data_IF_150678824671
#
_entry.id   IF_150678824671
#
_cell.length_a   1.000
_cell.length_b   1.000
_cell.length_c   1.000
_cell.angle_alpha   90.00
_cell.angle_beta   90.00
_cell.angle_gamma   90.00
#
_symmetry.space_group_name_H-M   'P 1'
#
loop_
_entity.id
_entity.type
_entity.pdbx_description
1 polymer ?
#
# COMPACT_ATOMS: atom_id res chain seq x y z
N UNK A 1 -24.51 -11.03 13.25
CA UNK A 1 -23.42 -10.52 13.96
C UNK A 1 -22.62 -11.38 14.54
N UNK A 2 -22.80 -12.12 15.24
CA UNK A 2 -21.83 -13.22 15.94
C UNK A 2 -20.21 -13.78 15.08
N UNK A 3 -20.39 -13.60 14.23
CA UNK A 3 -19.60 -14.62 13.04
C UNK A 3 -18.20 -13.08 13.03
N UNK A 4 -18.81 -12.08 13.05
CA UNK A 4 -17.62 -10.90 12.58
C UNK A 4 -16.67 -10.32 14.24
N UNK A 5 -17.20 -10.85 14.84
CA UNK A 5 -16.65 -10.41 16.30
C UNK A 5 -15.59 -11.67 16.42
N UNK A 6 -16.24 -13.03 16.70
CA UNK A 6 -15.32 -13.81 16.42
C UNK A 6 -13.98 -13.78 15.45
N UNK A 7 -14.20 -13.38 14.13
CA UNK A 7 -12.80 -13.27 13.53
C UNK A 7 -11.97 -12.02 13.86
N UNK A 8 -12.63 -11.06 14.09
CA UNK A 8 -11.88 -9.79 14.69
C UNK A 8 -11.14 -10.69 16.04
N UNK A 9 -12.06 -11.14 16.65
CA UNK A 9 -10.83 -11.53 18.06
C UNK A 9 -9.80 -12.70 17.46
N UNK A 10 -10.41 -13.58 16.50
CA UNK A 10 -8.94 -14.60 16.08
C UNK A 10 -8.00 -14.38 15.67
N UNK A 11 -8.27 -12.93 14.91
CA UNK A 11 -7.30 -12.37 14.15
C UNK A 11 -6.07 -11.69 14.92
N UNK A 12 -7.45 -10.53 15.74
CA UNK A 12 -6.65 -9.65 17.13
C UNK A 12 -4.75 -10.75 17.53
N UNK A 13 -6.68 -11.54 18.44
CA UNK A 13 -5.24 -12.74 19.13
C UNK A 13 -3.92 -13.45 18.09
N UNK A 14 -4.14 -13.86 17.09
CA UNK A 14 -3.30 -14.66 16.36
C UNK A 14 -1.96 -13.43 16.05
N UNK A 15 -2.41 -12.29 15.79
CA UNK A 15 -1.42 -11.06 15.99
C UNK A 15 -0.80 -10.88 17.37
N UNK A 16 -1.64 -10.95 18.00
CA UNK A 16 -0.69 -10.91 19.55
C UNK A 16 0.35 -12.33 19.86
N UNK A 17 -0.42 -13.70 19.21
CA UNK A 17 0.99 -14.73 19.42
C UNK A 17 1.66 -14.07 18.52
N UNK A 18 2.02 -14.02 17.57
CA UNK A 18 3.02 -13.58 16.75
C UNK A 18 4.03 -12.43 17.08
N UNK A 19 3.48 -11.42 17.91
CA UNK A 19 4.51 -10.30 18.24
C UNK A 19 5.01 -11.17 19.66
N UNK A 20 4.22 -11.60 20.72
CA UNK A 20 5.08 -13.20 21.66
C UNK A 20 6.01 -13.79 21.02
N UNK A 21 5.65 -14.24 20.03
CA UNK A 21 6.94 -15.03 19.32
C UNK A 21 8.19 -14.49 18.27
N UNK A 22 7.80 -12.80 18.62
CA UNK A 22 9.52 -12.61 18.61
C UNK A 22 9.19 -11.60 17.51
N UNK A 23 8.46 -11.33 16.70
CA UNK A 23 8.24 -10.48 15.18
C UNK A 23 7.20 -9.71 15.66
N UNK A 24 7.99 -8.26 16.32
CA UNK A 24 7.70 -6.85 16.52
C UNK A 24 6.88 -5.80 15.34
N UNK A 25 5.36 -5.00 15.70
CA UNK A 25 4.77 -4.45 14.64
C UNK A 25 6.15 -3.36 13.75
N UNK A 26 7.02 -3.13 14.61
CA UNK A 26 7.95 -2.14 14.33
C UNK A 26 8.81 -2.75 13.02
N UNK A 27 8.66 -3.70 13.11
CA UNK A 27 9.70 -4.56 12.31
C UNK A 27 8.74 -4.31 10.72
N UNK A 28 7.89 -4.13 10.97
CA UNK A 28 6.77 -4.53 9.61
C UNK A 28 6.53 -3.33 9.02
N UNK A 29 7.12 -3.14 7.67
CA UNK A 29 7.13 -2.08 6.41
C UNK A 29 6.10 -2.36 5.71
N UNK A 30 4.72 -1.81 5.73
CA UNK A 30 3.61 -1.63 4.99
C UNK A 30 3.58 -0.77 3.23
N UNK A 31 3.44 -1.30 2.67
CA UNK A 31 2.51 -0.89 1.42
C UNK A 31 1.57 -0.48 1.51
N UNK A 32 0.32 0.67 0.99
CA UNK A 32 -1.01 0.73 1.52
C UNK A 32 -1.58 0.43 -0.01
N UNK A 33 -1.56 1.23 -1.11
CA UNK A 33 -2.35 0.99 -2.04
C UNK A 33 -2.35 -0.54 -3.00
N UNK A 34 -3.45 -1.59 -2.70
CA UNK A 34 -3.53 -2.64 -2.83
C UNK A 34 -3.33 -3.91 -1.70
N UNK A 35 -2.97 -3.10 -0.71
CA UNK A 35 -2.29 -4.01 0.15
C UNK A 35 -2.87 -3.63 1.49
N UNK A 36 -3.43 -2.68 1.87
CA UNK A 36 -4.17 -2.23 3.20
C UNK A 36 -5.51 -1.66 2.44
N UNK A 37 -5.66 -0.94 1.63
CA UNK A 37 -6.78 -0.77 1.25
C UNK A 37 -6.81 -1.13 -0.70
N UNK A 38 -8.21 -1.64 -0.98
CA UNK A 38 -8.34 -1.42 -2.39
C UNK A 38 -8.88 0.37 -2.50
N UNK A 39 -8.19 0.48 -3.94
CA UNK A 39 -8.54 1.94 -4.51
C UNK A 39 -10.01 1.59 -5.51
N UNK A 40 -10.56 1.83 -5.05
CA UNK A 40 -12.23 1.95 -6.05
C UNK A 40 -12.21 3.25 -6.72
N UNK A 41 -12.33 3.18 -7.76
CA UNK A 41 -13.12 3.76 -8.93
C UNK A 41 -13.67 3.11 -9.54
N UNK A 42 -15.02 2.50 -9.65
CA UNK A 42 -16.03 2.83 -10.63
C UNK A 42 -16.13 3.46 -11.57
N UNK A 43 -16.48 3.97 -12.80
CA UNK A 43 -16.48 4.85 -13.43
C UNK A 43 -17.65 5.40 -12.92
N UNK A 44 -18.63 5.03 -11.98
CA UNK A 44 -19.63 6.19 -11.52
C UNK A 44 -18.92 7.04 -10.54
N UNK A 45 -18.08 6.53 -9.73
CA UNK A 45 -17.54 7.22 -8.34
C UNK A 45 -16.15 7.86 -8.86
N UNK A 46 -15.92 7.86 -9.68
CA UNK A 46 -14.72 8.86 -10.40
C UNK A 46 -15.72 10.14 -10.68
N UNK A 47 -17.04 10.14 -10.81
CA UNK A 47 -17.63 11.41 -10.78
C UNK A 47 -17.74 12.41 -9.82
N UNK A 48 -17.74 11.83 -8.37
CA UNK A 48 -17.79 12.37 -7.35
C UNK A 48 -16.56 12.32 -7.20
N UNK A 49 -15.70 11.88 -7.39
CA UNK A 49 -13.98 12.02 -6.92
C UNK A 49 -13.76 13.36 -7.71
N UNK A 50 -13.88 13.52 -8.88
CA UNK A 50 -13.71 14.55 -9.69
C UNK A 50 -14.90 15.76 -9.38
N UNK A 51 -16.14 15.51 -9.30
CA UNK A 51 -17.10 16.46 -8.92
C UNK A 51 -17.02 17.54 -7.12
N UNK A 52 -17.18 15.99 -6.35
CA UNK A 52 -17.23 16.04 -5.51
C UNK A 52 -16.31 16.33 -4.65
N UNK A 53 -14.54 16.04 -5.21
CA UNK A 53 -13.58 15.83 -4.33
C UNK A 53 -13.65 14.61 -3.37
N UNK A 54 -14.54 13.76 -3.78
CA UNK A 54 -14.29 12.04 -2.44
C UNK A 54 -13.83 11.02 -2.99
N UNK A 55 -13.30 10.73 -2.64
CA UNK A 55 -12.40 9.20 -2.82
C UNK A 55 -13.01 8.17 -2.01
N UNK A 56 -13.25 7.29 -2.71
CA UNK A 56 -13.39 5.94 -2.19
C UNK A 56 -12.67 4.83 -1.63
N UNK A 57 -12.49 4.43 -0.63
CA UNK A 57 -11.58 3.14 -0.52
C UNK A 57 -12.34 2.34 0.19
N UNK A 58 -11.92 0.86 0.25
CA UNK A 58 -12.36 -0.39 1.12
C UNK A 58 -11.07 -0.96 1.51
N UNK A 59 -10.94 -0.49 3.09
CA UNK A 59 -9.82 -1.10 4.13
C UNK A 59 -10.22 -2.90 3.97
N UNK A 60 -9.22 -3.07 4.09
CA UNK A 60 -8.74 -4.27 4.52
C UNK A 60 -8.75 -5.00 5.97
N UNK A 61 -10.10 -4.47 6.70
CA UNK A 61 -10.05 -5.51 8.16
C UNK A 61 -9.70 -6.46 8.63
N UNK A 62 -9.64 -7.57 7.96
CA UNK A 62 -8.82 -8.55 8.69
C UNK A 62 -7.39 -8.68 8.87
N UNK A 63 -6.57 -8.14 8.15
CA UNK A 63 -5.23 -7.45 7.64
C UNK A 63 -5.37 -6.51 9.28
N UNK A 64 -6.27 -5.54 9.30
CA UNK A 64 -5.93 -4.56 9.77
C UNK A 64 -6.35 -5.25 11.51
N UNK A 65 -7.07 -5.99 12.06
CA UNK A 65 -7.41 -6.86 12.93
C UNK A 65 -5.94 -7.47 13.74
N UNK A 66 -5.02 -8.27 12.62
CA UNK A 66 -3.87 -9.01 12.61
C UNK A 66 -3.23 -8.00 13.03
N UNK A 67 -3.12 -6.72 12.31
CA UNK A 67 -1.60 -5.62 13.27
C UNK A 67 -1.93 -5.65 14.00
N UNK A 68 -3.12 -4.99 14.86
CA UNK A 68 -4.09 -4.29 15.72
C UNK A 68 -3.52 -5.56 17.21
N UNK A 69 -3.64 -6.67 16.66
CA UNK A 69 -2.90 -7.66 17.89
C UNK A 69 -1.17 -7.65 18.11
N UNK A 70 -0.72 -7.53 16.45
CA UNK A 70 0.86 -7.45 17.22
C UNK A 70 0.79 -5.94 18.01
N UNK A 71 0.53 -4.60 17.67
CA UNK A 71 0.57 -3.51 17.97
C UNK A 71 0.11 -3.16 19.22
N UNK A 72 -0.55 -4.39 19.80
CA UNK A 72 -1.13 -4.20 21.22
C UNK A 72 -0.33 -4.99 21.71
N UNK A 73 0.34 -6.25 21.65
CA UNK A 73 2.20 -6.67 22.62
C UNK A 73 3.14 -5.55 22.59
N UNK A 74 3.28 -4.69 21.51
CA UNK A 74 4.59 -4.26 20.83
C UNK A 74 4.44 -2.63 21.61
N UNK A 75 3.45 -2.56 22.88
CA UNK A 75 3.23 -1.21 23.84
C UNK A 75 3.44 0.19 23.04
N UNK A 76 3.39 0.49 21.77
CA UNK A 76 3.18 1.74 21.69
C UNK A 76 4.20 1.70 20.01
N UNK A 77 4.75 0.51 20.03
CA UNK A 77 4.98 0.52 18.87
C UNK A 77 3.82 0.41 17.46
N UNK A 78 4.71 1.04 16.58
CA UNK A 78 3.95 0.93 14.88
C UNK A 78 5.01 0.36 13.84
N UNK A 79 3.66 0.15 12.92
CA UNK A 79 3.70 -0.45 11.61
C UNK A 79 5.46 0.90 10.71
N UNK A 80 5.88 0.71 9.65
CA UNK A 80 6.78 1.50 9.39
C UNK A 80 6.02 1.81 7.83
N UNK A 81 5.48 2.29 7.23
CA UNK A 81 4.74 2.97 6.15
C UNK A 81 5.63 3.31 4.82
N UNK A 82 5.65 2.43 3.84
CA UNK A 82 6.50 2.96 2.29
C UNK A 82 5.04 3.22 1.49
N UNK A 83 5.35 3.60 0.89
CA UNK A 83 4.10 3.71 0.13
C UNK A 83 4.30 4.98 -1.01
N UNK A 84 3.85 4.44 -2.52
CA UNK A 84 3.72 5.63 -3.45
C UNK A 84 2.65 6.27 -3.86
N UNK A 85 1.98 6.48 -2.79
CA UNK A 85 0.97 7.84 -2.27
C UNK A 85 1.57 8.56 -1.92
N UNK A 86 0.63 10.01 -1.82
CA UNK A 86 1.08 10.86 -1.17
C UNK A 86 0.68 10.81 0.39
N UNK A 87 0.93 11.49 1.25
CA UNK A 87 0.27 11.47 2.55
C UNK A 87 -0.71 12.15 3.32
N UNK A 88 -1.44 12.42 2.17
CA UNK A 88 -2.88 13.31 2.63
C UNK A 88 -3.76 11.80 2.66
N UNK A 89 -3.71 10.88 2.25
CA UNK A 89 -4.24 10.16 1.73
C UNK A 89 -4.24 8.98 3.59
N UNK A 90 -3.01 8.77 3.73
CA UNK A 90 -2.61 8.61 5.27
C UNK A 90 -3.44 9.04 5.87
N UNK A 91 -3.09 10.71 6.12
CA UNK A 91 -3.81 11.42 7.06
C UNK A 91 -5.12 11.29 7.15
N UNK A 92 -6.03 11.56 5.95
CA UNK A 92 -7.24 10.98 5.80
C UNK A 92 -7.90 10.22 6.73
N UNK A 93 -7.26 8.83 6.22
CA UNK A 93 -7.50 7.46 6.65
C UNK A 93 -7.21 7.14 8.59
N UNK A 94 -6.39 8.00 8.68
CA UNK A 94 -5.87 7.87 10.35
C UNK A 94 -7.25 9.42 10.78
N UNK A 95 -7.61 10.24 10.55
CA UNK A 95 -8.74 11.21 10.69
C UNK A 95 -10.11 10.28 10.99
N UNK A 96 -10.44 8.88 10.38
CA UNK A 96 -11.47 8.47 10.39
C UNK A 96 -11.48 6.68 10.76
N UNK A 97 -10.30 6.16 10.98
CA UNK A 97 -10.22 5.20 11.29
C UNK A 97 -9.30 5.23 12.61
N UNK A 98 -9.53 4.55 13.88
CA UNK A 98 -9.00 4.85 14.72
C UNK A 98 -7.81 3.02 15.09
N UNK A 99 -8.05 2.17 14.61
CA UNK A 99 -7.28 1.26 14.02
C UNK A 99 -6.01 1.73 13.15
N UNK A 100 -6.31 2.00 11.93
CA UNK A 100 -5.45 2.11 11.27
C UNK A 100 -4.26 3.19 11.94
N UNK A 101 -5.35 4.13 12.70
CA UNK A 101 -4.10 4.89 13.41
C UNK A 101 -3.38 4.76 14.12
N UNK A 102 -3.91 3.78 15.32
CA UNK A 102 -2.69 3.25 16.03
C UNK A 102 -2.07 2.25 15.53
N UNK A 103 -1.86 1.26 13.84
CA UNK A 103 -1.38 0.47 13.61
C UNK A 103 0.32 1.25 12.74
N UNK A 104 -0.52 2.81 12.37
CA UNK A 104 0.79 3.72 11.78
C UNK A 104 0.76 4.50 12.56
N UNK A 105 0.85 4.23 13.67
CA UNK A 105 1.64 4.96 15.22
C UNK A 105 1.47 6.62 14.99
N UNK A 106 -0.16 7.04 14.41
CA UNK A 106 -0.62 8.29 13.64
C UNK A 106 -1.27 9.07 14.96
N UNK A 107 -1.42 10.31 14.58
CA UNK A 107 -2.66 10.94 15.35
C UNK A 107 -3.27 11.82 14.61
N UNK A 108 -4.86 12.12 14.62
CA UNK A 108 -5.72 12.86 13.92
C UNK A 108 -5.38 14.27 13.87
N UNK A 109 -4.74 15.15 12.71
CA UNK A 109 -4.18 16.32 12.53
C UNK A 109 -2.76 16.15 12.33
N UNK A 110 -2.06 14.84 12.61
CA UNK A 110 -0.50 14.44 12.06
C UNK A 110 -0.33 14.72 10.88
N UNK A 111 0.43 15.10 10.25
CA UNK A 111 1.62 15.00 8.72
C UNK A 111 1.81 13.84 8.87
N UNK A 112 1.41 13.29 8.08
CA UNK A 112 2.72 11.47 8.00
C UNK A 112 3.90 11.88 7.26
N UNK A 113 3.59 12.66 6.01
CA UNK A 113 5.11 13.25 5.27
C UNK A 113 5.76 13.28 6.61
N UNK A 114 5.86 14.11 7.00
CA UNK A 114 7.10 14.63 8.20
C UNK A 114 7.52 13.63 9.16
N UNK A 115 7.19 12.39 9.33
CA UNK A 115 7.15 11.13 10.10
C UNK A 115 8.22 10.14 9.86
N UNK A 116 9.35 9.93 10.62
CA UNK A 116 10.04 9.04 10.31
C UNK A 116 10.00 7.70 9.34
N UNK A 117 9.18 7.32 10.07
CA UNK A 117 8.68 5.85 9.85
C UNK A 117 7.78 5.90 8.48
N UNK A 118 7.52 6.81 7.51
CA UNK A 118 6.36 7.04 6.47
C UNK A 118 6.76 8.19 5.41
N UNK A 119 7.24 6.63 4.66
CA UNK A 119 7.84 7.20 3.42
C UNK A 119 7.06 7.27 2.24
N UNK A 120 6.77 8.51 1.59
CA UNK A 120 5.36 9.14 0.65
C UNK A 120 6.11 9.05 -0.93
N UNK A 121 5.23 9.27 -1.66
CA UNK A 121 5.83 9.54 -2.67
C UNK A 121 7.32 10.91 -2.81
N UNK A 122 6.55 11.46 -2.02
CA UNK A 122 7.75 12.86 -2.32
C UNK A 122 9.07 12.41 -1.78
N UNK A 123 8.76 11.47 -0.75
CA UNK A 123 10.31 11.22 -0.47
C UNK A 123 10.83 10.39 -1.50
N UNK A 124 10.29 9.87 -2.21
CA UNK A 124 11.41 8.91 -3.89
C UNK A 124 11.62 10.33 -4.49
N UNK A 125 11.16 11.50 -4.58
CA UNK A 125 12.17 12.70 -5.24
C UNK A 125 13.55 13.13 -4.42
N UNK A 126 12.92 13.23 -2.92
CA UNK A 126 14.17 13.78 -2.15
C UNK A 126 14.90 12.82 -2.42
N UNK A 127 14.79 11.63 -2.42
CA UNK A 127 16.17 10.54 -2.11
C UNK A 127 16.55 10.13 -3.59
N UNK A 128 15.93 10.52 -4.91
CA UNK A 128 17.19 10.15 -6.11
C UNK A 128 17.29 11.67 -6.18
N UNK A 129 17.15 12.65 -6.15
CA UNK A 129 17.53 13.79 -6.08
C UNK A 129 18.56 14.19 -5.34
N UNK A 130 19.14 13.55 -4.13
CA UNK A 130 20.25 12.84 -3.19
C UNK A 130 20.97 11.85 -3.60
N UNK A 131 20.39 10.82 -4.26
CA UNK A 131 21.30 9.80 -4.54
C UNK A 131 20.78 9.55 -6.31
N UNK A 132 20.96 10.00 -6.92
CA UNK A 132 20.31 9.83 -8.51
C UNK A 132 20.93 8.32 -9.02
N UNK A 133 22.30 7.76 -8.62
CA UNK A 133 22.65 6.11 -8.60
C UNK A 133 21.79 5.06 -8.56
N UNK A 134 20.71 5.62 -7.42
CA UNK A 134 19.75 4.52 -7.07
C UNK A 134 18.27 4.44 -7.82
N UNK A 135 18.51 5.46 -9.12
CA UNK A 135 17.37 4.94 -10.41
C UNK A 135 17.82 4.22 -10.95
N UNK A 136 16.97 3.01 -10.60
CA UNK A 136 16.87 1.89 -11.58
C UNK A 136 17.19 1.92 -13.29
N UNK A 137 16.44 3.13 -14.02
CA UNK A 137 16.74 3.08 -15.21
C UNK A 137 16.58 3.94 -15.83
N UNK A 138 17.24 5.07 -16.38
CA UNK A 138 17.15 6.44 -16.93
C UNK A 138 15.84 6.79 -17.74
N UNK A 139 14.85 5.88 -17.48
CA UNK A 139 13.98 6.42 -18.54
C UNK A 139 12.59 6.15 -18.03
N UNK A 140 12.57 5.29 -16.85
CA UNK A 140 11.89 4.61 -16.26
C UNK A 140 11.09 5.60 -15.03
N UNK A 141 9.53 4.52 -14.73
CA UNK A 141 8.83 5.25 -14.01
C UNK A 141 9.12 4.49 -12.66
N UNK A 142 10.20 5.35 -11.92
CA UNK A 142 10.84 4.67 -10.17
C UNK A 142 9.98 4.97 -9.41
N UNK A 143 8.59 5.88 -9.37
CA UNK A 143 7.78 6.20 -8.90
C UNK A 143 7.06 4.83 -8.01
N UNK A 144 7.18 4.15 -6.68
CA UNK A 144 6.43 2.96 -6.36
C UNK A 144 7.26 1.75 -6.68
N UNK A 145 8.46 2.07 -6.93
CA UNK A 145 9.87 1.13 -6.42
C UNK A 145 10.25 0.66 -5.43
N UNK A 146 9.94 0.29 -4.26
CA UNK A 146 10.60 0.05 -2.90
C UNK A 146 12.77 -0.23 -3.50
N UNK A 147 12.83 0.52 -3.49
CA UNK A 147 14.75 0.48 -3.98
C UNK A 147 14.76 0.37 -2.25
N UNK A 148 15.84 0.09 -1.85
CA UNK A 148 16.92 -0.16 -0.58
C UNK A 148 17.22 1.00 -0.63
N UNK A 149 17.97 1.63 0.91
CA UNK A 149 18.86 2.87 0.53
C UNK A 149 18.31 3.58 0.23
N UNK A 150 16.35 4.24 -0.74
CA UNK A 150 16.40 5.04 -0.86
C UNK A 150 15.37 6.12 -0.04
N UNK A 151 14.88 5.09 0.96
CA UNK A 151 14.12 6.09 2.47
C UNK A 151 15.40 6.70 3.27
N UNK A 152 16.49 6.10 3.88
CA UNK A 152 17.48 6.41 4.04
C UNK A 152 17.49 7.68 3.33
N UNK A 153 18.34 7.66 1.97
CA UNK A 153 18.77 8.94 1.25
C UNK A 153 17.59 10.16 1.65
N UNK A 154 16.19 9.37 1.57
CA UNK A 154 15.33 10.81 1.90
C UNK A 154 15.49 11.55 2.96
N UNK A 155 16.54 10.54 4.04
CA UNK A 155 16.52 10.81 5.48
C UNK A 155 14.99 9.93 6.43
N UNK A 156 14.82 9.01 5.68
CA UNK A 156 14.04 8.12 6.97
C UNK A 156 14.72 6.91 6.67
N UNK A 157 15.48 6.67 7.48
CA UNK A 157 16.48 4.92 7.69
C UNK A 157 15.38 4.40 8.47
N UNK A 158 14.50 4.48 9.32
CA UNK A 158 13.71 3.78 9.93
C UNK A 158 12.80 2.91 9.22
N UNK A 159 12.78 3.07 7.45
CA UNK A 159 12.09 2.34 6.73
C UNK A 159 12.95 1.32 6.19
N UNK A 160 14.50 1.35 5.67
CA UNK A 160 15.63 0.67 5.20
C UNK A 160 15.87 -0.05 6.91
N UNK A 161 15.51 -0.35 8.09
CA UNK A 161 15.83 -1.27 8.99
C UNK A 161 14.57 -1.91 9.10
N UNK A 162 13.51 -2.23 8.25
CA UNK A 162 12.23 -3.09 8.32
C UNK A 162 13.31 -4.56 8.14
N UNK A 163 12.72 -5.66 8.61
CA UNK A 163 12.69 -6.59 8.38
C UNK A 163 11.73 -7.80 7.87
N UNK A 164 10.61 -7.41 7.53
CA UNK A 164 9.34 -7.79 6.61
C UNK A 164 8.76 -6.66 5.62
N UNK A 165 8.68 -6.66 4.56
CA UNK A 165 7.96 -5.68 3.65
C UNK A 165 6.37 -6.76 3.14
N UNK A 166 5.08 -5.76 3.69
CA UNK A 166 4.07 -6.59 3.13
C UNK A 166 3.89 -5.40 1.68
N UNK A 167 3.96 -5.78 0.60
CA UNK A 167 3.37 -5.39 -0.24
C UNK A 167 2.58 -5.97 -1.89
N UNK A 168 1.84 -5.53 -2.40
CA UNK A 168 1.35 -6.46 -3.64
C UNK A 168 1.72 -6.59 -4.79
N UNK A 169 3.09 -6.19 -4.73
CA UNK A 169 4.35 -5.86 -6.37
C UNK A 169 5.37 -6.84 -5.39
N UNK A 170 5.50 -7.77 -6.63
CA UNK A 170 6.54 -8.61 -6.11
C UNK A 170 8.09 -8.22 -6.68
N UNK A 171 7.95 -7.58 -7.68
CA UNK A 171 9.27 -6.65 -7.79
C UNK A 171 10.13 -6.47 -6.79
N UNK A 172 8.87 -5.31 -6.04
CA UNK A 172 9.31 -4.44 -4.58
C UNK A 172 9.56 -5.65 -3.61
N UNK A 173 8.75 -6.73 -3.14
CA UNK A 173 9.37 -7.96 -2.50
C UNK A 173 10.70 -8.58 -2.76
N UNK A 174 11.16 -9.38 -4.09
CA UNK A 174 12.14 -9.57 -4.31
C UNK A 174 13.39 -8.86 -4.02
N UNK A 175 13.30 -7.05 -4.21
CA UNK A 175 14.24 -6.08 -4.03
C UNK A 175 14.34 -5.88 -2.61
N UNK A 176 12.96 -6.10 -2.21
CA UNK A 176 13.51 -5.89 -0.24
C UNK A 176 14.34 -7.37 0.44
N UNK A 177 13.95 -8.52 0.12
CA UNK A 177 14.71 -9.67 0.46
C UNK A 177 16.18 -9.84 0.00
N UNK A 178 16.02 -9.25 -1.15
CA UNK A 178 17.81 -9.20 -1.90
C UNK A 178 18.69 -8.32 -1.00
N UNK A 179 18.03 -7.20 -0.42
CA UNK A 179 18.86 -6.13 0.64
C UNK A 179 19.48 -6.36 1.63
N UNK A 180 19.16 -7.88 2.43
CA UNK A 180 19.98 -8.07 3.09
C UNK A 180 19.46 -9.89 3.71
N UNK A 181 20.46 -10.19 4.57
CA UNK A 181 20.20 -11.19 5.34
C UNK A 181 19.31 -11.12 6.59
N UNK A 182 18.07 -12.39 6.82
CA UNK A 182 17.46 -11.77 7.81
C UNK A 182 16.16 -11.17 7.13
N UNK A 183 15.85 -10.74 6.00
CA UNK A 183 15.04 -9.42 5.14
C UNK A 183 13.86 -10.86 4.91
N UNK A 184 12.55 -10.47 5.21
CA UNK A 184 11.89 -11.19 4.31
C UNK A 184 10.56 -10.32 3.73
N UNK A 185 9.63 -10.75 2.43
CA UNK A 185 8.61 -10.11 1.99
C UNK A 185 7.62 -11.37 1.83
N UNK A 186 5.98 -10.85 1.95
CA UNK A 186 4.90 -11.02 2.11
C UNK A 186 4.39 -10.42 0.67
N UNK A 187 4.12 -11.28 -0.21
CA UNK A 187 3.62 -10.94 -1.81
C UNK A 187 2.30 -11.32 -2.03
N UNK A 188 1.51 -10.41 -1.82
CA UNK A 188 -0.14 -10.71 -2.05
C UNK A 188 -0.38 -10.86 -3.56
N UNK A 189 -0.53 -11.85 -3.80
CA UNK A 189 -0.65 -12.20 -5.84
C UNK A 189 -2.43 -11.90 -5.55
N UNK A 190 -2.78 -11.50 -6.91
CA UNK A 190 -4.05 -11.26 -7.32
C UNK A 190 -4.26 -9.99 -6.63
N UNK A 191 -3.56 -9.33 -6.33
CA UNK A 191 -4.40 -8.00 -5.86
C UNK A 191 -5.00 -7.37 -7.35
N UNK A 192 -6.37 -6.67 -7.05
CA UNK A 192 -7.14 -6.22 -8.47
C UNK A 192 -5.99 -4.70 -8.86
N UNK A 193 -5.57 -4.92 -9.57
CA UNK A 193 -4.76 -3.69 -10.00
C UNK A 193 -6.26 -2.88 -10.48
N UNK A 194 -7.00 -2.09 -10.46
CA UNK A 194 -8.18 -1.22 -10.56
C UNK A 194 -8.01 0.02 -11.75
N UNK A 195 -6.21 0.26 -11.25
CA UNK A 195 -6.34 1.50 -12.03
C UNK A 195 -5.09 1.53 -12.44
N UNK A 196 -4.34 1.70 -13.85
CA UNK A 196 -3.24 2.25 -14.43
C UNK A 196 -3.11 3.64 -14.64
N UNK A 197 -2.37 4.46 -14.28
CA UNK A 197 -1.62 5.72 -14.87
C UNK A 197 -3.33 6.67 -14.93
N UNK A 198 -4.10 6.77 -13.83
CA UNK A 198 -4.99 6.92 -13.35
C UNK A 198 -6.17 6.72 -13.78
N UNK A 199 -6.29 6.03 -15.06
CA UNK A 199 -7.11 5.10 -15.75
C UNK A 199 -7.95 3.67 -15.44
N UNK A 200 -9.06 3.75 -15.31
CA UNK A 200 -9.83 2.40 -15.13
C UNK A 200 -9.15 1.58 -15.96
N UNK A 201 -8.86 0.28 -14.77
CA UNK A 201 -8.67 -1.06 -15.82
C UNK A 201 -9.53 -2.12 -16.44
N UNK A 202 -10.34 -1.64 -15.32
CA UNK A 202 -12.11 -3.00 -15.08
C UNK A 202 -12.89 -2.04 -15.96
N UNK A 203 -13.78 -2.81 -16.41
CA UNK A 203 -15.61 -2.31 -16.42
C UNK A 203 -16.10 -2.09 -15.07
N UNK A 204 -17.51 -1.86 -14.97
CA UNK A 204 -18.17 -1.13 -13.87
C UNK A 204 -18.31 -1.62 -12.40
N UNK A 205 -17.74 -2.78 -12.32
CA UNK A 205 -17.88 -3.44 -11.27
C UNK A 205 -16.50 -3.57 -10.39
N UNK A 206 -17.39 -3.21 -8.93
CA UNK A 206 -16.32 -3.47 -7.88
C UNK A 206 -15.25 -4.65 -7.99
N UNK A 207 -14.12 -4.79 -7.49
CA UNK A 207 -13.35 -6.04 -7.35
C UNK A 207 -13.64 -7.55 -6.64
N UNK A 208 -13.39 -8.50 -7.09
CA UNK A 208 -13.75 -9.34 -6.52
C UNK A 208 -13.71 -9.62 -4.88
N UNK A 209 -14.36 -9.61 -3.85
CA UNK A 209 -13.79 -10.06 -2.47
C UNK A 209 -12.69 -10.72 -2.35
N UNK A 210 -11.63 -10.46 -1.60
CA UNK A 210 -10.49 -10.94 -1.53
C UNK A 210 -10.15 -10.94 -0.23
N UNK A 211 -9.38 -12.45 0.35
CA UNK A 211 -8.38 -11.96 1.74
C UNK A 211 -6.92 -12.82 1.73
N UNK A 212 -6.65 -11.89 2.34
CA UNK A 212 -4.71 -13.00 2.54
C UNK A 212 -4.97 -12.95 3.56
N UNK A 213 -5.25 -12.68 4.79
CA UNK A 213 -5.10 -12.66 6.20
C UNK A 213 -4.96 -14.03 6.98
N UNK A 214 -5.43 -14.78 6.76
CA UNK A 214 -4.92 -16.17 6.82
C UNK A 214 -3.01 -16.49 6.34
N UNK A 215 -3.30 -16.64 5.29
CA UNK A 215 -1.83 -16.66 4.31
C UNK A 215 -0.57 -15.44 4.99
N UNK A 216 -0.69 -14.35 4.86
CA UNK A 216 -0.10 -13.00 5.87
C UNK A 216 0.04 -13.70 7.05
N UNK A 217 -0.79 -14.05 7.97
CA UNK A 217 -0.35 -14.94 9.14
C UNK A 217 0.95 -15.86 9.19
N UNK A 218 0.37 -16.88 8.44
CA UNK A 218 1.14 -18.19 8.40
C UNK A 218 2.23 -17.68 7.80
N UNK A 219 2.67 -16.35 6.86
CA UNK A 219 3.93 -15.62 6.62
C UNK A 219 4.52 -15.63 8.09
N UNK A 220 3.97 -14.58 8.40
CA UNK A 220 4.46 -14.49 10.32
C UNK A 220 4.91 -15.22 11.06
N UNK A 221 3.81 -15.70 11.13
CA UNK A 221 4.27 -17.40 12.28
C UNK A 221 5.94 -17.75 11.31
N UNK A 222 5.86 -18.11 10.36
CA UNK A 222 7.11 -18.64 9.83
C UNK A 222 8.56 -17.34 9.61
N UNK A 223 8.57 -16.51 9.84
CA UNK A 223 9.06 -15.41 9.77
C UNK A 223 9.62 -15.32 11.68
N UNK A 224 8.56 -15.39 12.23
CA UNK A 224 8.37 -15.12 13.83
C UNK A 224 9.45 -16.53 14.46
N UNK A 225 9.29 -17.66 13.39
CA UNK A 225 10.09 -18.88 13.89
C UNK A 225 11.39 -18.64 13.02
N UNK A 226 12.06 -17.82 12.37
CA UNK A 226 13.29 -17.39 12.19
C UNK A 226 13.72 -17.86 10.58
N UNK A 227 12.54 -18.08 10.07
CA UNK A 227 12.40 -18.22 8.39
C UNK A 227 12.46 -16.71 7.65
N UNK A 228 13.96 -16.47 7.02
CA UNK A 228 13.78 -15.62 5.98
C UNK A 228 13.32 -15.69 4.51
N UNK A 229 12.98 -14.78 3.88
CA UNK A 229 12.67 -15.15 2.44
C UNK A 229 11.53 -14.25 2.14
N UNK A 230 10.75 -14.54 0.23
CA UNK A 230 10.11 -14.81 0.20
C UNK A 230 8.53 -15.25 0.11
N UNK A 231 7.56 -14.81 0.65
CA UNK A 231 5.94 -15.34 0.90
C UNK A 231 4.69 -15.18 -0.27
N UNK A 232 4.75 -16.00 -1.12
CA UNK A 232 3.88 -15.74 -2.07
C UNK A 232 2.20 -15.71 -1.05
N UNK A 233 0.97 -15.15 -1.19
CA UNK A 233 0.18 -15.92 -0.48
C UNK A 233 -1.12 -15.16 -1.85
N UNK A 234 -1.69 -15.99 -1.74
CA UNK A 234 -2.76 -16.07 -3.20
C UNK A 234 -4.57 -15.85 -1.94
N UNK A 235 -4.79 -15.57 -2.67
CA UNK A 235 -6.68 -14.79 -1.51
C UNK A 235 -7.57 -15.72 -1.49
N UNK A 236 -8.22 -15.98 -0.57
CA UNK A 236 -9.07 -16.88 -0.73
C UNK A 236 -10.37 -16.25 -1.52
N UNK A 237 -11.34 -16.70 -2.35
CA UNK A 237 -12.51 -15.90 -2.21
C UNK A 237 -13.59 -15.99 -1.52
N UNK A 238 -14.42 -14.93 -1.69
CA UNK A 238 -15.37 -14.88 -0.83
C UNK A 238 -14.96 -14.19 0.97
N UNK A 239 -14.25 -13.34 0.59
CA UNK A 239 -13.75 -12.91 1.92
C UNK A 239 -14.58 -11.65 2.66
N UNK A 240 -14.77 -11.44 3.98
CA UNK A 240 -15.55 -10.40 4.55
C UNK A 240 -16.05 -9.40 3.92
N UNK A 241 -17.12 -8.55 4.45
CA UNK A 241 -17.44 -7.25 3.54
C UNK A 241 -16.50 -6.18 4.03
N UNK A 242 -16.58 -5.86 2.12
CA UNK A 242 -15.23 -4.30 2.50
C UNK A 242 -16.17 -3.70 3.23
N UNK A 243 -15.55 -2.88 4.15
CA UNK A 243 -16.08 -1.66 4.41
C UNK A 243 -15.36 -0.13 3.79
N UNK A 244 -16.26 0.36 3.41
CA UNK A 244 -16.29 1.60 2.75
C UNK A 244 -15.63 2.37 3.42
N UNK A 245 -14.75 3.45 2.71
CA UNK A 245 -13.96 4.86 3.43
C UNK A 245 -14.11 6.20 2.54
N UNK A 246 -15.22 6.55 2.81
CA UNK A 246 -14.98 8.27 1.94
C UNK A 246 -14.14 8.99 3.05
N UNK A 247 -13.19 9.67 1.88
CA UNK A 247 -12.12 10.72 1.89
C UNK A 247 -12.70 11.78 1.19
N UNK A 248 -12.67 13.02 1.60
CA UNK A 248 -12.81 14.29 1.55
C UNK A 248 -11.51 15.09 0.67
N UNK A 249 -11.33 15.03 -0.31
CA UNK A 249 -9.94 15.73 -0.72
C UNK A 249 -9.87 16.95 -0.90
N UNK A 250 -8.85 17.83 -0.16
CA UNK A 250 -9.03 18.93 -1.32
C UNK A 250 -8.81 19.22 -2.82
N UNK A 251 -9.43 20.32 -3.15
CA UNK A 251 -9.17 20.67 -4.53
C UNK A 251 -7.78 20.63 -5.14
N UNK A 252 -7.25 21.55 -4.65
CA UNK A 252 -5.85 21.11 -4.71
C UNK A 252 -5.19 19.86 -5.23
N UNK A 253 -5.03 18.69 -4.52
CA UNK A 253 -5.08 17.85 -4.54
C UNK A 253 -5.52 16.86 -5.86
N UNK A 254 -6.75 16.92 -5.59
CA UNK A 254 -7.77 16.33 -7.42
C UNK A 254 -7.07 16.89 -8.27
N UNK A 255 -6.99 18.55 -8.31
CA UNK A 255 -6.29 18.81 -9.26
C UNK A 255 -5.07 17.82 -9.95
N UNK A 256 -3.96 18.08 -9.00
CA UNK A 256 -2.51 17.63 -8.93
C UNK A 256 -2.75 15.97 -9.13
N UNK A 257 -3.39 15.26 -8.89
CA UNK A 257 -3.12 13.65 -8.79
C UNK A 257 -3.99 13.17 -9.37
N UNK A 258 -4.93 13.59 -10.07
CA UNK A 258 -5.71 13.10 -11.00
C UNK A 258 -6.34 13.81 -12.10
N UNK A 259 -6.31 15.31 -12.19
CA UNK A 259 -6.90 15.89 -13.51
C UNK A 259 -5.37 15.98 -14.25
N UNK A 260 -4.37 17.03 -13.88
CA UNK A 260 -3.17 17.16 -14.17
C UNK A 260 -2.80 16.06 -15.10
N UNK A 261 -2.46 14.93 -14.42
CA UNK A 261 -1.95 13.72 -14.87
C UNK A 261 -2.93 13.12 -16.09
N UNK A 262 -4.58 12.96 -15.62
CA UNK A 262 -5.47 12.62 -16.74
C UNK A 262 -5.56 13.39 -18.15
N UNK A 263 -4.84 14.70 -18.20
CA UNK A 263 -4.77 15.48 -19.01
C UNK A 263 -4.04 15.40 -19.55
N UNK A 264 -2.53 15.17 -19.05
CA UNK A 264 -1.52 14.55 -19.89
C UNK A 264 -1.53 13.39 -20.47
N UNK A 265 -1.93 12.42 -19.78
CA UNK A 265 -2.23 10.89 -20.79
C UNK A 265 -3.57 11.29 -21.63
N UNK A 266 -4.54 12.49 -21.80
CA UNK A 266 -5.28 12.40 -23.02
C UNK A 266 -4.54 13.00 -23.98
N UNK A 267 -3.46 14.30 -23.60
CA UNK A 267 -2.98 14.35 -24.40
C UNK A 267 -1.77 13.88 -25.38
N UNK A 268 -1.48 13.22 -24.70
CA UNK A 268 -0.37 11.98 -25.31
C UNK A 268 -1.47 10.88 -26.16
N UNK A 269 -2.41 11.07 -25.60
CA UNK A 269 -3.38 9.69 -26.98
C UNK A 269 -3.92 10.50 -27.87
N UNK A 270 -4.33 11.35 -27.71
CA UNK A 270 -4.75 12.59 -29.04
C UNK A 270 -3.55 12.50 -30.05
N UNK A 271 -2.22 12.69 -29.49
CA UNK A 271 -1.24 13.02 -30.13
C UNK A 271 -0.87 11.76 -31.11
N UNK A 272 -0.83 10.78 -30.39
CA UNK A 272 -0.73 8.89 -30.72
C UNK A 272 -1.71 8.76 -32.23
N UNK A 273 -2.79 8.70 -31.84
CA UNK A 273 -4.34 9.01 -32.28
C UNK A 273 -4.22 9.94 -33.78
N UNK A 274 -2.95 11.13 -33.60
CA UNK A 274 -2.56 11.77 -34.87
C UNK A 274 -1.74 11.48 -35.57
N UNK A 275 -1.00 10.59 -35.47
CA UNK A 275 0.42 9.71 -36.20
C UNK A 275 -0.16 8.52 -36.88
N UNK A 276 -0.84 8.58 -38.33
CA UNK A 276 -1.18 7.31 -38.76
C UNK A 276 0.27 6.35 -39.70
N UNK A 277 0.83 5.48 -38.41
CA UNK A 277 1.84 4.67 -39.10
C UNK A 277 1.44 3.69 -38.23
N UNK A 278 1.02 2.54 -39.02
CA UNK A 278 0.20 1.43 -38.78
C UNK A 278 1.91 0.82 -38.08
N UNK A 279 1.76 0.10 -36.93
CA UNK A 279 2.83 -0.30 -36.19
C UNK A 279 2.35 -2.27 -36.93
N UNK A 280 2.56 -2.46 -38.05
CA UNK A 280 2.50 -4.38 -38.20
C UNK A 280 2.96 -5.10 -37.49
N UNK A 281 1.97 -5.42 -36.38
CA UNK A 281 2.05 -7.16 -35.76
C UNK A 281 2.70 -7.92 -36.29
N UNK A 282 3.58 -8.53 -36.65
CA UNK A 282 3.97 -9.81 -36.85
C UNK A 282 3.55 -10.52 -36.23
N UNK A 283 3.64 -12.06 -36.66
CA UNK A 283 3.05 -13.06 -36.08
C UNK A 283 3.99 -13.75 -34.21
#
# INVERSE_FOLDING_TARGET
MTSHLHHRDALTERGRAIARAGLAISEVVLDLDETVWDWSAPLLEQRRLLLDHVEHLFLRRPLLWLLLGMQAEGRGEHARIWTAGYGYRIDRVVERDPDFAAIAGLRPGDLSETKAHVVTRLDFVKGFERRPDLIPYPQGRWIGEKIPGLPTAAGKPAIDQGRVLLDDRETNCRRFVAAGPGRSAIWLRGTPRIMKDNLPLRGPGLPARRDWSDGIAAAFDAIAGGRAGLYPVDPLEGGPEREPLSLRLPHRVVVRDWLSPGRAVAKALRRTARSPDPVPYGP
#
